data_IF_989974594502
#
_entry.id   IF_989974594502
#
_cell.length_a   1.000
_cell.length_b   1.000
_cell.length_c   1.000
_cell.angle_alpha   90.00
_cell.angle_beta   90.00
_cell.angle_gamma   90.00
#
_symmetry.space_group_name_H-M   'P 1'
#
loop_
_entity.id
_entity.type
_entity.pdbx_description
1 polymer ?
#
# COMPACT_ATOMS: atom_id res chain seq x y z
N UNK A 1 -16.04 14.77 -23.79
CA UNK A 1 -15.68 13.07 -23.14
C UNK A 1 -15.16 14.24 -21.24
N UNK A 2 -16.23 14.24 -20.43
CA UNK A 2 -16.23 14.63 -18.90
C UNK A 2 -15.10 13.51 -18.79
N UNK A 3 -13.44 14.23 -18.08
CA UNK A 3 -12.65 13.14 -17.56
C UNK A 3 -13.90 12.94 -16.19
N UNK A 4 -13.78 11.54 -16.33
CA UNK A 4 -14.35 10.95 -15.04
C UNK A 4 -12.94 11.17 -14.18
N UNK A 5 -13.41 11.54 -13.43
CA UNK A 5 -12.01 11.88 -12.10
C UNK A 5 -11.40 10.67 -11.84
N UNK A 6 -10.36 10.60 -12.65
CA UNK A 6 -9.37 9.65 -12.35
C UNK A 6 -8.82 9.89 -11.37
N UNK A 7 -9.23 8.63 -10.37
CA UNK A 7 -8.18 8.48 -8.68
C UNK A 7 -7.44 7.90 -9.33
N UNK A 8 -5.85 8.84 -8.37
CA UNK A 8 -4.45 8.95 -8.65
C UNK A 8 -4.20 8.53 -7.38
N UNK A 9 -3.43 7.36 -6.78
CA UNK A 9 -2.70 6.91 -5.88
C UNK A 9 -1.85 8.30 -5.09
N UNK A 10 -1.84 8.64 -3.93
CA UNK A 10 -0.91 9.58 -3.65
C UNK A 10 0.46 8.14 -2.61
N UNK A 11 0.96 8.94 -1.72
CA UNK A 11 1.71 8.32 -0.75
C UNK A 11 2.41 8.91 0.55
N UNK A 12 2.59 7.75 1.26
CA UNK A 12 2.86 8.30 2.61
C UNK A 12 4.19 7.62 3.34
N UNK A 13 5.27 7.94 3.96
CA UNK A 13 5.90 7.24 4.68
C UNK A 13 7.59 7.83 4.06
N UNK A 14 8.36 6.94 4.47
CA UNK A 14 9.93 6.85 4.05
C UNK A 14 10.11 6.18 3.33
N UNK A 15 11.74 7.26 2.57
CA UNK A 15 11.72 6.40 1.19
C UNK A 15 13.47 7.33 1.48
N UNK A 16 14.48 6.76 0.92
CA UNK A 16 15.97 7.14 0.89
C UNK A 16 16.57 8.60 0.22
N UNK A 17 15.95 8.74 -0.62
CA UNK A 17 15.78 10.21 -1.37
C UNK A 17 15.34 11.22 -0.43
N UNK A 18 14.41 11.23 0.96
CA UNK A 18 13.89 12.26 1.79
C UNK A 18 14.75 12.11 2.74
N UNK A 19 14.38 13.15 3.19
CA UNK A 19 15.22 13.49 5.36
C UNK A 19 14.49 13.01 6.28
N UNK A 20 13.09 13.08 5.66
CA UNK A 20 12.26 12.78 6.47
C UNK A 20 10.88 11.97 6.01
N UNK A 21 9.98 12.37 6.38
CA UNK A 21 8.74 11.48 6.03
C UNK A 21 7.87 12.14 5.02
N UNK A 22 7.65 11.79 3.85
CA UNK A 22 7.26 12.34 2.61
C UNK A 22 5.73 11.94 2.54
N UNK A 23 4.88 12.92 2.01
CA UNK A 23 3.22 12.80 1.66
C UNK A 23 3.05 13.36 0.30
N UNK A 24 2.25 12.96 -0.37
CA UNK A 24 1.57 13.17 -1.54
C UNK A 24 0.08 13.12 -1.27
N UNK A 25 -0.72 13.56 -1.82
CA UNK A 25 -2.38 12.97 -2.56
C UNK A 25 -3.02 12.36 -1.29
N UNK A 26 -2.59 12.76 -0.11
CA UNK A 26 -3.24 12.02 0.64
C UNK A 26 -3.86 13.17 2.03
N UNK A 27 -5.28 13.06 2.41
CA UNK A 27 -5.91 13.74 3.32
C UNK A 27 -4.80 13.69 4.53
N UNK A 28 -4.90 14.86 5.26
CA UNK A 28 -3.97 15.29 6.46
C UNK A 28 -4.38 13.39 8.07
N UNK A 29 -6.28 13.71 8.05
CA UNK A 29 -6.82 12.81 8.69
C UNK A 29 -6.74 11.09 8.26
N UNK A 30 -6.43 11.29 6.93
CA UNK A 30 -6.34 9.51 6.65
C UNK A 30 -4.77 9.41 7.60
N UNK A 31 -3.95 10.21 6.75
CA UNK A 31 -2.39 10.01 7.12
C UNK A 31 -2.34 9.98 8.73
N UNK A 32 -2.70 10.58 9.48
CA UNK A 32 -3.05 10.51 10.84
C UNK A 32 -3.31 9.06 11.53
N UNK A 33 -4.55 8.68 10.94
CA UNK A 33 -4.75 7.06 11.54
C UNK A 33 -3.75 6.22 10.96
N UNK A 34 -3.58 6.37 9.72
CA UNK A 34 -2.44 5.07 8.54
C UNK A 34 -1.23 5.27 9.34
N UNK A 35 -0.15 6.60 9.77
CA UNK A 35 1.01 6.34 10.65
C UNK A 35 1.00 5.53 11.59
N UNK A 36 -0.43 6.09 12.54
CA UNK A 36 -0.30 5.69 14.07
C UNK A 36 -0.50 3.80 14.08
N UNK A 37 -1.57 3.09 12.91
CA UNK A 37 -1.48 2.23 12.57
C UNK A 37 -0.38 1.34 11.77
N UNK A 38 0.34 1.85 11.00
CA UNK A 38 2.02 1.59 10.45
C UNK A 38 2.91 1.49 11.41
N UNK A 39 2.92 2.76 12.34
CA UNK A 39 4.13 2.53 13.50
C UNK A 39 3.43 1.59 14.62
N UNK A 40 2.49 1.11 14.72
CA UNK A 40 2.22 -0.13 15.78
C UNK A 40 2.43 -1.45 15.31
N UNK A 41 1.77 -1.81 13.99
CA UNK A 41 1.78 -2.93 13.39
C UNK A 41 2.94 -3.48 12.27
N UNK A 42 3.08 -2.43 11.62
CA UNK A 42 3.94 -3.02 10.38
C UNK A 42 5.16 -2.74 10.96
N UNK A 43 6.04 -1.79 11.18
CA UNK A 43 7.24 -1.34 12.25
C UNK A 43 7.67 -2.16 12.79
N UNK A 44 6.85 -2.84 13.89
CA UNK A 44 7.58 -4.04 14.46
C UNK A 44 7.82 -5.66 13.56
N UNK A 45 7.50 -5.72 12.07
CA UNK A 45 7.45 -6.80 11.15
C UNK A 45 8.83 -6.38 10.76
N UNK A 46 9.71 -5.05 10.80
CA UNK A 46 11.01 -4.89 9.92
C UNK A 46 11.68 -5.53 10.34
N UNK A 47 12.56 -6.69 9.27
CA UNK A 47 13.74 -7.61 9.89
C UNK A 47 13.21 -9.20 9.77
N UNK A 48 11.73 -9.41 9.86
CA UNK A 48 11.15 -10.75 9.78
C UNK A 48 12.14 -11.00 8.44
N UNK A 49 12.73 -12.68 8.25
CA UNK A 49 12.75 -12.92 7.32
C UNK A 49 11.91 -13.61 6.50
N UNK A 50 11.09 -13.68 6.98
CA UNK A 50 9.32 -13.86 5.86
C UNK A 50 9.13 -12.78 5.40
N UNK A 51 9.23 -11.82 5.45
CA UNK A 51 8.93 -10.65 4.87
C UNK A 51 10.56 -9.71 4.37
N UNK A 52 10.60 -10.37 3.05
CA UNK A 52 11.80 -9.52 2.11
C UNK A 52 11.79 -8.03 2.26
N UNK A 53 12.92 -7.40 1.69
CA UNK A 53 12.12 -5.99 1.58
C UNK A 53 11.94 -5.84 0.07
N UNK A 54 12.02 -7.02 -1.00
CA UNK A 54 10.90 -7.35 -2.19
C UNK A 54 9.85 -7.27 -2.35
N UNK A 55 9.18 -7.81 -1.35
CA UNK A 55 8.01 -7.82 -0.95
C UNK A 55 6.94 -6.50 -0.71
N UNK A 56 6.15 -6.38 -1.22
CA UNK A 56 4.77 -5.83 -1.35
C UNK A 56 4.12 -6.13 -0.69
N UNK A 57 3.36 -5.59 0.58
CA UNK A 57 1.95 -5.79 0.79
C UNK A 57 0.81 -5.12 0.32
N UNK A 58 0.01 -5.70 -0.55
CA UNK A 58 -1.63 -4.80 -1.08
C UNK A 58 -2.51 -5.06 0.02
N UNK A 59 -3.11 -4.00 -0.32
CA UNK A 59 -4.30 -4.13 0.18
C UNK A 59 -6.08 -3.46 -0.05
N UNK A 60 -6.99 -3.80 0.39
CA UNK A 60 -8.14 -2.89 0.24
C UNK A 60 -8.47 -2.76 1.64
N UNK A 61 -8.93 -1.42 1.85
CA UNK A 61 -10.11 -1.60 3.12
C UNK A 61 -10.95 -0.64 2.54
N UNK A 62 -12.10 -0.99 3.72
CA UNK A 62 -13.03 -0.40 3.82
C UNK A 62 -13.64 0.98 5.06
N UNK A 63 -15.23 1.49 4.97
CA UNK A 63 -15.00 1.87 6.38
C UNK A 63 -15.40 1.43 7.38
N UNK A 64 -14.84 0.32 7.82
CA UNK A 64 -14.97 -0.63 9.32
C UNK A 64 -13.49 -0.35 9.49
N UNK A 65 -12.32 -0.17 8.90
CA UNK A 65 -11.13 -0.01 9.01
C UNK A 65 -10.48 1.35 8.30
N UNK A 66 -10.04 1.98 7.47
CA UNK A 66 -9.30 3.29 7.34
C UNK A 66 -9.95 3.93 6.01
N UNK A 67 -11.70 3.59 6.13
CA UNK A 67 -12.33 4.10 4.75
C UNK A 67 -11.83 3.45 3.65
N UNK A 68 -12.49 3.63 2.59
CA UNK A 68 -12.64 3.05 1.10
C UNK A 68 -11.19 3.52 0.52
N UNK A 69 -9.89 2.67 0.19
CA UNK A 69 -8.98 2.45 -0.30
C UNK A 69 -8.24 1.46 -0.79
N UNK A 70 -7.45 1.94 -1.45
CA UNK A 70 -6.40 0.48 -2.08
C UNK A 70 -4.84 0.55 -2.77
N UNK A 71 -3.80 0.13 -1.98
CA UNK A 71 -3.15 0.63 -2.19
C UNK A 71 -2.17 -0.55 -1.75
N UNK A 72 -0.45 -0.41 -1.58
CA UNK A 72 0.67 -1.37 -1.27
C UNK A 72 1.31 -0.74 0.17
N UNK A 73 1.90 -1.08 0.78
CA UNK A 73 2.76 -1.33 1.53
C UNK A 73 4.11 -1.90 1.89
N UNK A 74 5.25 -1.39 2.03
CA UNK A 74 6.63 -1.95 1.77
C UNK A 74 7.59 -1.60 2.72
N UNK A 75 8.71 -1.99 2.98
CA UNK A 75 9.68 -1.92 3.81
C UNK A 75 10.27 -0.43 3.68
N UNK A 76 10.56 0.98 3.90
CA UNK A 76 10.93 1.62 3.94
C UNK A 76 12.07 2.34 4.40
N UNK A 77 12.75 4.01 4.30
CA UNK A 77 14.12 3.76 5.43
C UNK A 77 14.04 5.23 4.73
N UNK A 78 14.33 6.09 5.46
CA UNK A 78 15.01 7.75 5.16
C UNK A 78 16.78 7.46 5.13
N UNK A 79 16.87 8.59 4.54
CA UNK A 79 18.53 9.12 3.88
C UNK A 79 19.16 8.36 4.81
N UNK A 80 18.85 8.46 6.70
CA UNK A 80 19.67 7.90 7.27
C UNK A 80 19.60 6.68 7.91
N UNK A 81 18.96 6.14 7.37
CA UNK A 81 18.39 4.52 7.40
C UNK A 81 17.53 3.99 8.91
N UNK A 82 16.72 5.77 9.16
CA UNK A 82 15.53 5.94 10.22
C UNK A 82 14.39 4.63 9.17
N UNK A 83 14.60 3.54 9.89
CA UNK A 83 13.07 2.47 9.34
C UNK A 83 11.82 3.16 9.76
N UNK A 84 10.83 2.94 8.45
CA UNK A 84 9.60 3.35 8.55
C UNK A 84 9.18 3.25 7.36
N UNK A 85 8.16 1.99 7.13
CA UNK A 85 7.02 2.00 5.84
C UNK A 85 7.02 2.98 4.92
N UNK A 86 7.03 2.56 3.46
CA UNK A 86 6.80 3.57 2.32
C UNK A 86 5.29 2.81 1.88
N UNK A 87 4.20 3.82 1.85
CA UNK A 87 2.95 3.16 1.60
C UNK A 87 2.34 3.84 0.51
N UNK A 88 2.01 3.39 -0.90
CA UNK A 88 1.29 4.20 -1.96
C UNK A 88 -0.44 3.72 -1.53
N UNK A 89 -1.44 4.41 -2.00
CA UNK A 89 -2.53 4.79 -1.64
C UNK A 89 -3.49 5.60 -2.07
N UNK A 90 -4.71 4.65 -2.94
CA UNK A 90 -5.58 5.58 -3.42
C UNK A 90 -6.66 5.81 -2.55
N UNK A 91 -7.65 6.65 -2.20
CA UNK A 91 -8.71 6.79 -1.65
C UNK A 91 -10.08 6.97 -2.61
N UNK A 92 -10.54 6.04 -2.05
CA UNK A 92 -11.87 5.53 -3.12
C UNK A 92 -13.11 5.92 -2.70
N UNK A 93 -14.05 5.73 -3.61
CA UNK A 93 -15.06 6.54 -2.79
C UNK A 93 -15.93 5.02 -2.25
N UNK A 94 -15.43 3.80 -3.13
CA UNK A 94 -15.99 2.38 -2.61
C UNK A 94 -14.64 1.27 -2.92
N UNK A 95 -14.41 0.09 -2.11
CA UNK A 95 -13.75 -0.35 -2.43
C UNK A 95 -14.03 -1.86 -2.83
N UNK A 96 -14.28 -1.99 -4.44
CA UNK A 96 -14.81 -2.72 -4.63
C UNK A 96 -13.73 -4.58 -4.94
N UNK A 97 -14.05 -5.71 -4.41
CA UNK A 97 -13.06 -6.80 -3.69
C UNK A 97 -12.44 -6.82 -5.24
N UNK A 98 -13.09 -6.83 -6.27
CA UNK A 98 -12.84 -6.82 -7.81
C UNK A 98 -11.16 -5.75 -8.04
N UNK A 99 -11.07 -4.79 -7.89
CA UNK A 99 -9.48 -3.95 -7.69
C UNK A 99 -8.30 -4.77 -7.01
N UNK A 100 -8.71 -6.12 -6.18
CA UNK A 100 -7.76 -6.78 -5.84
C UNK A 100 -7.07 -7.50 -7.05
N UNK A 101 -8.20 -7.74 -7.73
CA UNK A 101 -7.37 -8.50 -9.40
C UNK A 101 -7.16 -7.82 -10.08
N UNK A 102 -6.61 -6.82 -10.18
CA UNK A 102 -6.21 -5.71 -11.22
C UNK A 102 -4.52 -5.74 -10.84
N UNK A 103 -3.96 -6.60 -10.92
CA UNK A 103 -2.55 -7.21 -10.82
C UNK A 103 -1.78 -6.30 -11.48
N UNK A 104 -2.07 -5.65 -12.84
CA UNK A 104 -1.08 -4.73 -13.65
C UNK A 104 -1.33 -3.48 -13.14
N UNK A 105 -2.32 -2.65 -12.20
CA UNK A 105 -1.98 -1.70 -11.48
C UNK A 105 -1.42 -2.00 -9.69
N UNK A 106 -1.34 -2.94 -9.17
CA UNK A 106 -0.85 -3.32 -8.29
C UNK A 106 1.18 -3.51 -8.70
N UNK A 107 0.91 -4.13 -9.72
CA UNK A 107 2.77 -4.65 -10.06
C UNK A 107 2.89 -2.42 -10.68
N UNK A 108 2.27 -2.01 -11.71
CA UNK A 108 2.45 -0.74 -11.85
C UNK A 108 3.32 0.21 -10.62
N UNK A 109 2.30 0.35 -9.52
CA UNK A 109 2.37 0.83 -8.30
C UNK A 109 3.71 0.45 -7.25
N UNK A 110 3.74 -1.10 -7.38
CA UNK A 110 4.88 -1.37 -6.98
C UNK A 110 6.16 -1.47 -7.51
N UNK A 111 5.87 -1.13 -9.10
CA UNK A 111 7.94 -0.79 -9.66
C UNK A 111 7.51 0.27 -9.28
N UNK A 112 7.29 1.33 -9.47
CA UNK A 112 7.15 2.82 -8.64
C UNK A 112 7.75 2.88 -7.41
N UNK A 113 7.32 2.44 -6.39
CA UNK A 113 7.61 1.98 -5.30
C UNK A 113 8.81 1.71 -4.81
N UNK A 114 9.10 0.29 -5.42
CA UNK A 114 10.98 -0.40 -5.34
C UNK A 114 11.83 0.36 -6.11
N UNK A 115 11.55 0.87 -6.71
CA UNK A 115 12.46 1.96 -7.17
C UNK A 115 12.76 3.22 -6.65
N UNK A 116 11.59 3.78 -6.00
CA UNK A 116 12.33 4.73 -4.77
C UNK A 116 12.53 4.28 -3.96
N UNK A 117 11.94 3.06 -3.35
CA UNK A 117 12.68 1.99 -1.95
C UNK A 117 14.35 2.33 -2.47
N UNK A 118 14.96 1.79 -3.72
CA UNK A 118 15.96 2.00 -3.94
C UNK A 118 17.16 2.94 -4.15
N UNK A 119 16.28 4.40 -3.81
CA UNK A 119 17.14 5.68 -3.96
C UNK A 119 17.10 6.14 -5.71
N UNK A 120 16.42 5.53 -6.38
CA UNK A 120 16.32 5.56 -7.91
C UNK A 120 14.88 6.69 -8.30
N UNK A 121 14.30 7.13 -7.25
CA UNK A 121 13.60 8.21 -7.43
C UNK A 121 13.52 9.45 -6.38
N UNK A 122 13.25 10.56 -6.18
CA UNK A 122 12.84 11.29 -5.43
C UNK A 122 11.34 11.24 -5.55
N UNK A 123 11.13 12.13 -4.10
CA UNK A 123 9.64 12.40 -3.89
C UNK A 123 8.63 13.04 -5.67
N UNK A 124 9.10 13.91 -6.33
CA UNK A 124 8.07 14.62 -7.21
C UNK A 124 8.30 13.61 -8.67
N UNK A 125 9.15 12.45 -8.28
CA UNK A 125 9.45 11.99 -9.34
C UNK A 125 8.65 10.61 -9.44
N UNK A 126 8.60 10.10 -7.76
CA UNK A 126 7.43 8.94 -7.42
C UNK A 126 5.99 9.68 -7.77
N UNK A 127 5.83 10.46 -7.40
CA UNK A 127 4.92 11.56 -7.61
C UNK A 127 4.31 11.62 -8.64
N UNK A 128 5.14 11.66 -10.10
CA UNK A 128 4.90 11.91 -11.58
C UNK A 128 4.85 10.57 -12.25
N UNK A 129 5.36 9.18 -11.54
CA UNK A 129 5.33 8.14 -11.56
C UNK A 129 3.60 7.40 -11.16
N UNK A 130 3.11 7.44 -10.21
CA UNK A 130 1.91 7.40 -9.22
C UNK A 130 0.67 8.26 -10.48
N UNK A 131 1.09 9.14 -11.04
CA UNK A 131 0.02 9.83 -11.57
C UNK A 131 0.11 9.27 -12.98
N UNK A 132 0.74 8.87 -13.53
CA UNK A 132 0.32 7.83 -14.89
C UNK A 132 -0.32 6.47 -14.58
N UNK A 133 -0.10 6.02 -13.33
CA UNK A 133 -1.03 4.53 -12.55
C UNK A 133 -2.28 4.92 -11.89
N UNK A 134 -3.60 5.80 -12.71
CA UNK A 134 -4.46 6.43 -12.36
C UNK A 134 -5.54 4.58 -11.90
N UNK A 135 -6.16 4.52 -10.77
CA UNK A 135 -7.19 2.88 -10.51
C UNK A 135 -7.51 2.78 -11.83
N UNK A 136 -7.87 2.04 -11.93
CA UNK A 136 -8.38 1.12 -13.16
C UNK A 136 -9.87 1.28 -12.85
N UNK A 137 -10.46 1.45 -13.41
CA UNK A 137 -12.21 1.39 -13.02
C UNK A 137 -12.83 -0.04 -13.47
N UNK A 138 -13.23 -0.57 -12.31
CA UNK A 138 -13.61 -1.73 -12.17
C UNK A 138 -15.90 -1.62 -11.97
N UNK A 139 -16.17 -2.49 -12.65
CA UNK A 139 -17.69 -1.76 -13.00
C UNK A 139 -18.04 -2.92 -11.25
N UNK A 140 -19.29 -1.64 -11.38
CA UNK A 140 -19.94 -1.53 -9.59
C UNK A 140 -20.78 -2.38 -8.94
N UNK A 141 -21.29 -3.87 -9.76
CA UNK A 141 -21.47 -4.94 -9.68
C UNK A 141 -20.27 -5.66 -8.79
N UNK A 142 -20.83 -5.88 -7.43
CA UNK A 142 -19.64 -7.10 -6.40
C UNK A 142 -19.80 -7.00 -4.96
N UNK A 143 -18.88 -7.92 -4.75
CA UNK A 143 -19.00 -7.71 -2.95
C UNK A 143 -17.46 -5.98 -3.03
N UNK A 144 -18.18 -5.24 -1.89
CA UNK A 144 -17.39 -4.74 -1.59
C UNK A 144 -16.36 -4.83 -0.19
N UNK A 145 -14.91 -4.33 -0.04
CA UNK A 145 -14.69 -5.00 1.61
C UNK A 145 -15.77 -3.53 2.55
N UNK A 146 -15.36 -4.11 3.37
CA UNK A 146 -15.94 -3.22 4.64
C UNK A 146 -14.71 -2.92 5.43
N UNK A 147 -13.86 -4.10 5.85
CA UNK A 147 -13.19 -3.64 6.96
C UNK A 147 -11.63 -3.99 5.80
N UNK A 148 -10.70 -5.17 6.48
CA UNK A 148 -9.27 -4.45 6.03
C UNK A 148 -8.96 -6.16 4.87
N UNK A 149 -8.84 -6.37 3.87
CA UNK A 149 -7.81 -7.53 3.07
C UNK A 149 -6.51 -7.12 3.02
N UNK A 150 -6.00 -7.80 2.81
CA UNK A 150 -4.39 -7.71 2.81
C UNK A 150 -3.76 -9.06 1.82
N UNK A 151 -3.02 -8.99 0.99
CA UNK A 151 -1.92 -10.13 0.31
C UNK A 151 -0.89 -9.58 -0.03
N UNK A 152 0.15 -10.54 -1.01
CA UNK A 152 1.48 -9.92 -1.66
C UNK A 152 1.09 -10.67 -3.41
N UNK A 153 1.63 -10.55 -4.15
CA UNK A 153 1.89 -10.49 -5.69
C UNK A 153 1.28 -12.09 -6.12
N UNK A 154 1.68 -13.11 -4.59
CA UNK A 154 1.94 -14.38 -4.81
C UNK A 154 1.10 -14.99 -3.64
N UNK A 155 0.46 -14.62 -3.16
CA UNK A 155 -0.44 -15.35 -2.20
C UNK A 155 -2.27 -14.99 -2.56
N UNK A 156 -2.92 -16.08 -1.71
CA UNK A 156 -4.56 -15.63 -1.67
C UNK A 156 -4.80 -14.06 -1.06
N UNK A 157 -5.92 -13.79 -0.72
CA UNK A 157 -6.33 -12.35 -0.31
C UNK A 157 -6.67 -13.17 1.02
N UNK A 158 -6.12 -12.44 2.31
CA UNK A 158 -6.91 -12.62 3.67
C UNK A 158 -7.32 -11.47 4.09
N UNK A 159 -8.66 -11.88 4.71
CA UNK A 159 -9.49 -10.94 5.88
C UNK A 159 -8.11 -10.20 7.26
N UNK A 160 -7.95 -9.66 6.99
CA UNK A 160 -7.44 -9.44 8.03
C UNK A 160 -7.77 -8.01 9.40
N UNK A 161 -7.68 -8.62 10.56
CA UNK A 161 -8.44 -7.67 11.94
C UNK A 161 -7.44 -6.65 11.97
N UNK A 162 -7.76 -4.84 11.82
CA UNK A 162 -6.70 -3.55 11.77
C UNK A 162 -5.87 -3.57 13.35
N UNK A 163 -7.17 -4.26 14.33
CA UNK A 163 -6.29 -4.15 15.39
C UNK A 163 -5.65 -5.14 16.01
N UNK A 164 -5.30 -6.07 15.10
CA UNK A 164 -4.57 -7.39 15.75
C UNK A 164 -4.65 -7.88 14.06
N UNK A 165 -3.74 -7.34 13.45
CA UNK A 165 -3.34 -7.70 12.24
C UNK A 165 -2.08 -8.87 12.14
N UNK A 166 -1.21 -8.84 12.87
CA UNK A 166 -0.01 -9.57 13.09
C UNK A 166 -0.40 -11.10 12.54
N UNK A 167 -1.20 -12.02 13.59
CA UNK A 167 -1.17 -13.23 12.88
C UNK A 167 -2.05 -13.62 11.87
N UNK A 168 -2.24 -12.71 10.74
CA UNK A 168 -2.52 -13.19 9.38
C UNK A 168 -1.69 -12.54 8.68
N UNK A 169 -0.36 -11.15 9.03
CA UNK A 169 0.07 -10.99 8.55
C UNK A 169 1.67 -11.84 8.40
N UNK A 170 1.68 -12.31 8.94
CA UNK A 170 2.94 -13.79 9.27
C UNK A 170 2.54 -14.68 8.10
N UNK A 171 1.36 -15.08 8.06
CA UNK A 171 0.42 -16.27 7.82
C UNK A 171 0.85 -16.08 5.56
N UNK A 172 0.65 -14.36 5.91
CA UNK A 172 0.53 -13.72 4.34
C UNK A 172 2.30 -14.04 4.01
N UNK A 173 2.97 -13.45 4.86
CA UNK A 173 4.06 -13.83 4.81
C UNK A 173 4.85 -15.33 4.65
N UNK A 174 4.89 -16.28 5.49
CA UNK A 174 4.89 -17.31 5.36
C UNK A 174 4.65 -17.98 4.33
N UNK A 175 2.83 -17.73 3.31
CA UNK A 175 2.79 -18.36 2.15
C UNK A 175 3.53 -17.68 1.48
N UNK A 176 3.98 -16.22 1.00
CA UNK A 176 4.54 -15.62 0.23
C UNK A 176 5.83 -16.40 -0.01
N UNK A 177 6.75 -16.91 1.07
CA UNK A 177 8.21 -17.15 0.90
C UNK A 177 7.96 -18.86 0.12
N UNK A 178 7.11 -19.55 0.44
CA UNK A 178 6.84 -21.12 -0.12
C UNK A 178 6.55 -20.70 -1.39
N UNK A 179 6.49 -19.70 -1.99
CA UNK A 179 5.95 -19.63 -3.34
C UNK A 179 6.84 -18.78 -4.62
N UNK A 180 7.59 -18.19 -3.80
CA UNK A 180 9.00 -17.59 -4.32
C UNK A 180 10.11 -18.42 -4.71
#
# INVERSE_FOLDING_TARGET
>A
MSAADLILPGFYGKMPAAGDFVTRRLPGDFVRVWDRWLAQHIVPLFGLEAWPTGTALRFLSGPGAFGAAAGIVLQGADRVGRRFPLSVVARLPEAPLKLAYCDGWFDGIESAAFTAQRAELTPDELDAALAALPVPLVGGEGDVIGDLVMWTAHTDIFDVDPQAPLPTLEQIFAASWETS
#
